data_IF_822138951109
#
_entry.id   IF_822138951109
#
_cell.length_a   1.000
_cell.length_b   1.000
_cell.length_c   1.000
_cell.angle_alpha   90.00
_cell.angle_beta   90.00
_cell.angle_gamma   90.00
#
_symmetry.space_group_name_H-M   'P 1'
#
loop_
_entity.id
_entity.type
_entity.pdbx_description
1 polymer ?
#
# COMPACT_ATOMS: atom_id res chain seq x y z
N UNK A 1 -11.29 -15.77 3.82
CA UNK A 1 -10.76 -14.06 3.47
C UNK A 1 -12.26 -13.57 3.22
N UNK A 2 -13.05 -12.41 4.01
CA UNK A 2 -13.89 -11.53 3.94
C UNK A 2 -13.34 -10.60 2.98
N UNK A 3 -13.47 -11.25 2.08
CA UNK A 3 -12.99 -10.04 0.72
C UNK A 3 -14.28 -8.52 0.56
N UNK A 4 -14.27 -7.56 1.32
CA UNK A 4 -15.21 -6.16 1.03
C UNK A 4 -14.54 -6.36 -0.17
N UNK A 5 -15.17 -7.22 -1.15
CA UNK A 5 -14.77 -6.91 -2.79
C UNK A 5 -13.79 -6.58 -3.14
N UNK A 6 -12.79 -7.19 -2.63
CA UNK A 6 -11.09 -7.71 -2.62
C UNK A 6 -10.37 -6.48 -2.52
N UNK A 7 -10.60 -5.65 -2.16
CA UNK A 7 -10.13 -4.45 -1.54
C UNK A 7 -9.43 -5.26 -0.29
N UNK A 8 -7.46 -4.80 -0.56
CA UNK A 8 -6.66 -4.90 0.62
C UNK A 8 -7.51 -4.67 1.90
N UNK A 9 -7.18 -5.24 2.96
CA UNK A 9 -7.29 -5.16 4.38
C UNK A 9 -6.10 -4.96 5.14
N UNK A 10 -5.69 -3.76 5.99
CA UNK A 10 -4.36 -3.55 6.36
C UNK A 10 -4.44 -3.39 8.25
N UNK A 11 -3.76 -3.39 8.72
CA UNK A 11 -3.74 -3.52 10.49
C UNK A 11 -3.17 -2.45 10.32
N UNK A 12 -3.10 -1.38 11.37
CA UNK A 12 -2.28 -0.02 11.52
C UNK A 12 -1.65 -0.05 13.33
N UNK A 13 -0.43 -0.32 13.24
CA UNK A 13 -0.16 -0.05 15.10
C UNK A 13 1.10 0.70 14.63
N UNK A 14 1.73 1.30 15.59
CA UNK A 14 2.89 2.64 15.49
C UNK A 14 3.89 1.90 15.55
N UNK A 15 4.50 2.61 14.74
CA UNK A 15 6.48 1.69 14.42
C UNK A 15 7.15 2.19 15.74
N UNK A 16 8.03 1.33 15.01
CA UNK A 16 9.31 2.02 15.79
C UNK A 16 10.09 3.57 15.85
N UNK A 17 9.67 3.41 14.89
CA UNK A 17 9.88 5.34 14.15
C UNK A 17 8.90 6.15 14.56
N UNK A 18 9.19 6.99 15.56
CA UNK A 18 8.28 7.73 15.97
C UNK A 18 7.80 8.88 15.23
N UNK A 19 5.55 8.65 14.87
CA UNK A 19 5.19 9.18 14.42
C UNK A 19 5.19 8.88 12.92
N UNK A 20 5.62 7.27 12.91
CA UNK A 20 4.93 6.40 11.80
C UNK A 20 4.40 5.41 11.80
N UNK A 21 3.41 4.81 11.09
CA UNK A 21 2.71 3.68 10.90
C UNK A 21 3.50 2.28 10.91
N UNK A 22 3.22 1.11 11.28
CA UNK A 22 3.75 0.02 10.32
C UNK A 22 1.95 -0.92 10.50
N UNK A 23 2.26 -1.73 9.17
CA UNK A 23 1.09 -2.62 8.72
C UNK A 23 1.78 -4.09 8.85
N UNK A 24 2.35 -4.45 9.48
CA UNK A 24 2.94 -5.74 9.92
C UNK A 24 2.57 -5.93 11.55
N UNK A 25 2.99 -5.54 12.12
CA UNK A 25 3.03 -5.54 13.73
C UNK A 25 3.74 -4.31 14.75
N UNK A 26 3.28 -4.23 15.80
CA UNK A 26 3.64 -3.19 16.43
C UNK A 26 5.33 -3.12 17.02
N UNK A 27 5.59 -1.91 17.02
CA UNK A 27 7.28 -1.40 16.90
C UNK A 27 7.76 -1.66 15.52
N UNK A 28 6.65 -2.28 14.94
CA UNK A 28 7.29 -2.75 13.06
C UNK A 28 8.13 -1.66 12.30
N UNK A 29 8.61 -1.76 11.22
CA UNK A 29 8.76 -1.01 10.62
C UNK A 29 7.64 0.24 9.85
N UNK A 30 7.81 0.93 9.42
CA UNK A 30 7.18 2.27 8.97
C UNK A 30 6.77 1.25 7.55
N UNK A 31 5.30 1.45 7.10
CA UNK A 31 4.37 0.65 6.38
C UNK A 31 5.68 1.03 4.90
N UNK A 32 5.38 2.51 4.58
CA UNK A 32 6.28 3.14 3.07
C UNK A 32 7.95 2.59 3.23
N UNK A 33 8.69 1.58 3.83
CA UNK A 33 9.42 0.86 3.75
C UNK A 33 9.77 -0.17 3.27
N UNK A 34 8.14 -0.76 3.22
CA UNK A 34 8.14 -2.63 3.11
C UNK A 34 6.65 -2.57 2.34
N UNK A 35 6.43 -1.71 1.64
CA UNK A 35 5.66 -1.37 0.43
C UNK A 35 6.31 -0.99 -0.85
N UNK A 36 6.14 -1.91 -1.96
CA UNK A 36 6.61 -1.64 -3.23
C UNK A 36 6.60 0.42 -3.92
N UNK A 37 7.18 0.83 -4.52
CA UNK A 37 7.21 2.38 -5.04
C UNK A 37 6.44 2.75 -4.17
N UNK A 38 6.25 3.55 -2.93
CA UNK A 38 5.84 4.07 -1.89
C UNK A 38 5.39 5.39 -2.22
N UNK A 39 6.11 5.94 -3.54
CA UNK A 39 6.07 7.34 -3.50
C UNK A 39 5.27 7.76 -4.80
N UNK A 40 4.84 6.27 -5.51
CA UNK A 40 4.01 6.27 -6.87
C UNK A 40 2.76 5.71 -6.56
N UNK A 41 2.67 4.67 -6.01
CA UNK A 41 1.02 4.25 -5.13
C UNK A 41 0.75 4.93 -4.10
N UNK A 42 -0.87 5.40 -4.26
CA UNK A 42 -1.20 5.56 -3.08
C UNK A 42 -1.59 5.19 -2.08
N UNK A 43 -0.88 4.07 -1.56
CA UNK A 43 -1.56 3.18 -0.71
C UNK A 43 -2.76 3.19 0.24
N UNK A 44 -2.74 4.27 1.28
CA UNK A 44 -3.72 4.82 1.89
C UNK A 44 -5.01 5.08 1.55
N UNK A 45 -4.76 5.03 0.13
CA UNK A 45 -6.39 5.32 -0.27
C UNK A 45 -6.63 4.11 -1.30
N UNK A 46 -6.31 3.46 -1.26
CA UNK A 46 -6.06 1.86 -1.83
C UNK A 46 -6.54 0.63 -1.11
N UNK A 47 -6.42 1.01 0.14
CA UNK A 47 -6.48 -0.07 1.59
C UNK A 47 -7.17 0.13 2.35
N UNK A 48 -8.22 -0.65 3.04
CA UNK A 48 -8.67 -0.25 4.09
C UNK A 48 -7.67 -0.32 5.23
N UNK A 49 -7.70 0.78 6.19
CA UNK A 49 -7.09 0.51 7.23
C UNK A 49 -7.81 0.48 8.85
N UNK A 50 -7.52 -0.94 9.44
CA UNK A 50 -8.03 -1.03 10.93
C UNK A 50 -7.23 -0.84 11.95
N UNK A 51 -7.40 0.12 12.79
CA UNK A 51 -6.66 0.10 14.29
C UNK A 51 -6.27 -0.97 14.78
N UNK A 52 -5.08 -1.61 15.11
CA UNK A 52 -4.09 -2.72 15.29
C UNK A 52 -5.00 -2.17 16.68
N UNK A 53 -4.76 -3.86 17.86
CA UNK A 53 -4.73 -3.83 18.92
C UNK A 53 -4.15 -5.02 19.70
N UNK A 54 -3.83 -4.94 20.68
CA UNK A 54 -3.22 -6.29 21.46
C UNK A 54 -4.07 -7.32 21.58
N UNK A 55 -5.59 -7.05 21.65
CA UNK A 55 -7.18 -7.59 21.81
C UNK A 55 -7.33 -8.30 20.10
N UNK A 56 -6.87 -9.27 19.88
CA UNK A 56 -7.60 -9.86 18.34
C UNK A 56 -8.71 -9.83 18.23
N UNK A 57 -9.19 -10.15 19.46
CA UNK A 57 -10.59 -9.95 19.20
C UNK A 57 -11.49 -8.46 18.89
N UNK A 58 -11.26 -7.56 19.89
CA UNK A 58 -11.32 -6.30 19.43
C UNK A 58 -11.13 -5.98 18.11
N UNK A 59 -9.63 -6.33 17.37
CA UNK A 59 -8.98 -5.89 15.89
C UNK A 59 -10.11 -6.29 14.76
N UNK A 60 -10.73 -7.86 15.40
CA UNK A 60 -11.31 -8.65 14.57
C UNK A 60 -13.08 -7.58 14.52
N UNK A 61 -13.53 -7.12 15.40
CA UNK A 61 -14.50 -6.36 15.91
C UNK A 61 -14.11 -5.13 14.77
N UNK A 62 -13.43 -4.57 15.23
CA UNK A 62 -13.26 -2.87 14.51
C UNK A 62 -13.17 -3.53 13.19
N UNK A 63 -12.38 -4.88 12.80
CA UNK A 63 -12.42 -4.87 10.83
C UNK A 63 -13.66 -5.14 10.36
N UNK A 64 -14.85 -6.02 11.05
CA UNK A 64 -16.24 -5.96 11.06
C UNK A 64 -16.57 -4.87 10.66
N UNK A 65 -17.20 -3.84 12.14
CA UNK A 65 -17.68 -2.77 11.63
C UNK A 65 -17.33 -1.62 10.60
N UNK A 66 -15.63 -1.60 10.48
CA UNK A 66 -15.41 -0.72 9.26
C UNK A 66 -15.72 -1.67 7.98
N UNK A 67 -15.51 -2.86 7.75
CA UNK A 67 -15.91 -3.07 6.42
C UNK A 67 -17.45 -3.12 6.23
N UNK A 68 -18.13 -3.41 7.43
CA UNK A 68 -20.02 -3.08 6.92
C UNK A 68 -20.25 -1.61 6.90
N UNK A 69 -19.41 -0.50 7.33
CA UNK A 69 -19.83 0.66 6.92
C UNK A 69 -19.29 1.24 5.74
N UNK A 70 -18.73 0.31 4.99
CA UNK A 70 -18.34 0.78 3.70
C UNK A 70 -19.25 1.49 2.76
N UNK A 71 -19.19 2.35 1.97
CA UNK A 71 -20.39 2.44 1.21
C UNK A 71 -19.68 1.68 -0.43
N UNK A 72 -20.79 1.50 -1.29
CA UNK A 72 -20.55 0.24 -2.45
C UNK A 72 -19.63 1.97 -3.55
N UNK A 73 -19.92 3.24 -3.24
CA UNK A 73 -18.96 3.95 -3.83
C UNK A 73 -17.85 4.44 -3.38
N UNK A 74 -17.10 4.26 -2.39
CA UNK A 74 -15.92 4.15 -1.74
C UNK A 74 -15.70 2.50 -1.99
N UNK A 75 -16.32 1.58 -1.79
CA UNK A 75 -15.78 0.40 -2.19
C UNK A 75 -15.24 0.30 -3.58
N UNK A 76 -15.91 1.16 -4.74
CA UNK A 76 -15.84 1.33 -6.42
C UNK A 76 -14.81 2.08 -6.55
N UNK A 77 -14.35 3.18 -5.55
CA UNK A 77 -12.91 4.42 -5.74
C UNK A 77 -11.91 3.43 -5.60
N UNK A 78 -12.13 2.60 -4.45
CA UNK A 78 -10.85 1.78 -3.99
C UNK A 78 -10.33 1.18 -4.77
N UNK A 79 -11.26 0.47 -5.59
CA UNK A 79 -11.43 -0.99 -7.14
C UNK A 79 -10.40 -0.50 -7.92
N UNK A 80 -11.48 0.92 -8.74
CA UNK A 80 -10.74 1.67 -9.58
C UNK A 80 -9.48 2.25 -9.16
N UNK A 81 -8.76 2.65 -8.12
CA UNK A 81 -7.17 3.01 -7.84
C UNK A 81 -6.32 1.64 -7.83
N UNK A 82 -7.46 0.05 -7.10
CA UNK A 82 -5.99 -0.96 -7.61
C UNK A 82 -5.60 -0.99 -8.78
N UNK A 83 -7.21 -0.86 -9.76
CA UNK A 83 -6.68 -1.18 -11.02
C UNK A 83 -5.88 -0.56 -11.54
N UNK A 84 -5.74 1.01 -11.75
CA UNK A 84 -5.21 1.99 -11.81
C UNK A 84 -3.93 1.83 -11.97
N UNK A 85 -3.48 1.46 -10.61
CA UNK A 85 -1.84 1.53 -10.28
C UNK A 85 -1.02 -0.18 -10.38
N UNK A 86 -2.39 -1.28 -10.58
CA UNK A 86 -2.29 -2.79 -10.84
C UNK A 86 -1.14 -3.20 -11.53
N UNK A 87 -0.67 -2.46 -12.43
CA UNK A 87 0.96 -2.70 -13.24
C UNK A 87 2.00 -2.40 -12.78
N UNK A 88 1.93 -1.71 -11.44
CA UNK A 88 3.39 -1.54 -10.55
C UNK A 88 3.66 -2.85 -9.47
N UNK A 89 2.17 -3.77 -9.68
CA UNK A 89 2.50 -4.75 -8.39
C UNK A 89 2.69 -6.27 -9.84
N UNK A 90 2.62 -6.35 -11.19
CA UNK A 90 2.71 -7.15 -11.78
C UNK A 90 3.65 -7.01 -13.34
N UNK A 91 4.16 -8.14 -13.45
CA UNK A 91 5.37 -7.44 -14.71
C UNK A 91 4.32 -7.82 -15.99
N UNK A 92 4.52 -6.93 -16.97
CA UNK A 92 3.52 -6.69 -18.35
C UNK A 92 4.40 -6.90 -19.49
N UNK A 93 4.26 -8.10 -19.94
CA UNK A 93 4.66 -8.75 -21.07
C UNK A 93 5.08 -7.86 -22.30
N UNK A 94 3.40 -7.09 -22.42
CA UNK A 94 3.10 -6.27 -23.96
C UNK A 94 3.49 -4.66 -23.81
N UNK A 95 4.34 -4.53 -23.00
CA UNK A 95 4.91 -2.96 -23.02
C UNK A 95 3.97 -1.80 -23.04
N UNK A 96 2.55 -2.32 -22.79
CA UNK A 96 1.32 -1.54 -22.72
C UNK A 96 1.58 -0.26 -21.46
N UNK A 97 1.65 -0.47 -20.36
CA UNK A 97 2.44 0.54 -19.35
C UNK A 97 3.43 0.39 -18.90
N UNK A 98 4.15 1.37 -18.52
CA UNK A 98 5.67 1.01 -16.96
C UNK A 98 5.25 -0.03 -16.32
N UNK A 99 5.47 -0.83 -16.20
CA UNK A 99 5.38 -1.99 -15.45
C UNK A 99 6.04 -1.91 -14.28
N UNK A 100 6.33 -2.77 -13.11
CA UNK A 100 7.46 -3.21 -12.23
C UNK A 100 8.64 -2.86 -12.41
N UNK A 101 9.20 -3.50 -13.56
CA UNK A 101 10.51 -3.67 -14.04
C UNK A 101 10.97 -2.08 -14.44
N UNK A 102 9.93 -1.97 -15.74
CA UNK A 102 10.17 -0.28 -15.90
C UNK A 102 10.03 0.72 -15.37
N UNK A 103 9.35 0.79 -13.69
CA UNK A 103 9.17 2.11 -12.80
C UNK A 103 10.95 1.49 -12.06
N UNK A 104 10.95 0.62 -11.76
CA UNK A 104 12.78 -0.03 -10.81
C UNK A 104 13.36 0.68 -12.33
N UNK A 105 13.76 0.43 -13.35
CA UNK A 105 14.80 1.28 -14.36
C UNK A 105 14.50 2.21 -14.35
N UNK A 106 13.23 3.23 -14.50
CA UNK A 106 13.61 4.63 -14.38
C UNK A 106 13.81 5.46 -13.28
N UNK A 107 13.87 4.47 -12.17
CA UNK A 107 14.04 5.05 -10.68
C UNK A 107 16.13 4.92 -10.59
N UNK A 108 16.42 3.85 -11.48
CA UNK A 108 17.68 3.46 -11.56
C UNK A 108 18.44 4.79 -12.38
N UNK A 109 17.60 4.98 -13.80
CA UNK A 109 18.16 6.07 -14.21
C UNK A 109 17.93 7.21 -13.79
N UNK A 110 16.93 8.06 -12.95
CA UNK A 110 17.16 8.81 -12.38
C UNK A 110 18.09 9.41 -11.24
N UNK A 111 18.44 8.24 -10.68
CA UNK A 111 19.39 8.05 -9.53
C UNK A 111 20.75 8.57 -9.97
N UNK A 112 20.97 7.47 -11.46
CA UNK A 112 22.45 7.97 -12.09
C UNK A 112 22.68 9.26 -12.77
N UNK A 113 21.71 9.66 -13.20
CA UNK A 113 21.48 11.04 -13.56
C UNK A 113 21.92 12.32 -12.64
N UNK A 114 21.31 11.67 -11.40
CA UNK A 114 20.94 12.82 -10.67
C UNK A 114 22.67 13.02 -9.73
N UNK A 115 23.62 12.37 -10.16
CA UNK A 115 24.69 12.05 -9.11
C UNK A 115 25.86 13.20 -9.52
N UNK A 116 25.98 14.34 -9.42
CA UNK A 116 27.37 14.90 -9.53
C UNK A 116 28.38 14.42 -10.06
N UNK A 117 28.89 14.51 -11.25
CA UNK A 117 29.90 13.95 -12.12
C UNK A 117 31.15 14.06 -11.01
N UNK A 118 31.77 13.47 -10.29
CA UNK A 118 32.50 13.15 -9.38
C UNK A 118 33.99 13.54 -10.49
N UNK A 119 35.16 14.93 -10.60
CA UNK A 119 35.10 14.72 -11.67
C UNK A 119 37.46 14.90 -10.98
#
# INVERSE_FOLDING_TARGET
AFLAGCIPVVFDFPSYMHGQRSWWMEDGSPFQLSVPFPEDIPYEDIVVVIPGTENYTQSAINMLLKLRSMSAEDIARRQGLLQDYRHFLSFQWDGSRPDAFTAIMQRIGRFVRGRPQVR
#
